data_IF_221919430069
#
_entry.id   IF_221919430069
#
_cell.length_a   1.000
_cell.length_b   1.000
_cell.length_c   1.000
_cell.angle_alpha   90.00
_cell.angle_beta   90.00
_cell.angle_gamma   90.00
#
_symmetry.space_group_name_H-M   'P 1'
#
loop_
_entity.id
_entity.type
_entity.pdbx_description
1 polymer ?
#
# COMPACT_ATOMS: atom_id res chain seq x y z
N UNK A 1 2.10 3.34 -9.18
CA UNK A 1 1.78 1.42 -9.86
C UNK A 1 2.93 0.68 -10.51
N UNK A 2 4.58 1.30 -10.03
CA UNK A 2 5.33 -0.21 -10.51
C UNK A 2 5.64 -1.35 -9.30
N UNK A 3 5.19 -1.18 -8.82
CA UNK A 3 5.78 -2.38 -7.20
C UNK A 3 4.58 -3.41 -7.49
N UNK A 4 3.47 -3.51 -8.49
CA UNK A 4 2.55 -4.61 -8.14
C UNK A 4 1.97 -4.74 -9.71
N UNK A 5 2.80 -4.47 -11.00
CA UNK A 5 2.46 -4.24 -12.05
C UNK A 5 2.98 -5.56 -12.94
N UNK A 6 3.71 -6.55 -12.22
CA UNK A 6 3.87 -7.43 -12.28
C UNK A 6 3.18 -8.83 -12.05
N UNK A 7 2.46 -8.86 -11.04
CA UNK A 7 1.57 -9.60 -10.05
C UNK A 7 0.29 -10.25 -11.43
N UNK A 8 -0.22 -11.11 -11.48
CA UNK A 8 -1.25 -11.41 -12.44
C UNK A 8 -2.66 -10.96 -10.67
N UNK A 9 -4.04 -11.36 -11.29
CA UNK A 9 -4.99 -10.72 -10.73
C UNK A 9 -5.33 -11.78 -9.31
N UNK A 10 -4.32 -13.13 -9.14
CA UNK A 10 -4.70 -14.18 -8.10
C UNK A 10 -3.47 -14.04 -6.97
N UNK A 11 -2.26 -13.96 -7.65
CA UNK A 11 -1.06 -13.44 -7.19
C UNK A 11 -1.39 -12.06 -6.25
N UNK A 12 -1.79 -11.09 -7.17
CA UNK A 12 -2.07 -9.90 -6.64
C UNK A 12 -3.25 -10.40 -4.87
N UNK A 13 -4.17 -10.71 -5.29
CA UNK A 13 -5.33 -10.79 -4.42
C UNK A 13 -4.40 -11.77 -3.12
N UNK A 14 -4.00 -12.52 -4.01
CA UNK A 14 -3.27 -13.43 -2.27
C UNK A 14 -2.04 -12.74 -1.71
N UNK A 15 -1.33 -11.90 -2.43
CA UNK A 15 -0.86 -11.10 -1.66
C UNK A 15 -1.12 -9.75 -0.84
N UNK A 16 -1.92 -9.25 -1.26
CA UNK A 16 -2.50 -7.99 -0.74
C UNK A 16 -3.79 -8.10 0.17
N UNK A 17 -4.68 -9.40 -0.17
CA UNK A 17 -5.63 -10.09 0.54
C UNK A 17 -7.23 -8.62 0.23
N UNK A 18 -7.28 -8.30 -1.06
CA UNK A 18 -7.90 -7.65 -1.71
C UNK A 18 -7.44 -7.33 -2.98
N UNK A 19 -8.54 -7.20 -3.81
CA UNK A 19 -8.77 -7.30 -5.55
C UNK A 19 -7.85 -5.60 -5.71
N UNK A 20 -8.17 -5.40 -7.08
CA UNK A 20 -7.32 -3.94 -7.36
C UNK A 20 -8.36 -3.22 -7.40
N UNK A 21 -9.58 -3.24 -7.84
CA UNK A 21 -10.98 -2.54 -7.84
C UNK A 21 -11.40 -1.70 -5.77
N UNK A 22 -10.93 -2.74 -5.08
CA UNK A 22 -10.95 -2.37 -3.43
C UNK A 22 -10.20 -1.67 -3.17
N UNK A 23 -8.64 -1.57 -3.70
CA UNK A 23 -7.29 -1.05 -3.74
C UNK A 23 -7.07 0.55 -4.51
N UNK A 24 -8.16 0.47 -5.47
CA UNK A 24 -8.03 1.87 -6.19
C UNK A 24 -9.49 2.89 -5.05
N UNK A 25 -10.21 1.87 -4.64
CA UNK A 25 -10.85 2.81 -3.82
C UNK A 25 -10.80 2.82 -2.23
N UNK A 26 -10.01 2.56 -1.64
CA UNK A 26 -9.09 2.33 -0.32
C UNK A 26 -8.18 3.54 -0.78
N UNK A 27 -7.41 3.33 -1.46
CA UNK A 27 -6.91 4.77 -2.03
C UNK A 27 -7.01 6.11 -2.30
N UNK A 28 -8.70 6.17 -2.69
CA UNK A 28 -9.21 7.45 -3.37
C UNK A 28 -9.39 7.51 -1.79
N UNK A 29 -10.00 6.83 -0.80
CA UNK A 29 -10.68 7.46 0.26
C UNK A 29 -9.02 8.07 1.69
N UNK A 30 -8.03 7.47 1.30
CA UNK A 30 -7.36 7.30 2.28
C UNK A 30 -6.11 8.14 1.91
N UNK A 31 -6.05 8.76 0.46
CA UNK A 31 -4.86 9.62 0.12
C UNK A 31 -4.25 10.60 0.42
N UNK A 32 -5.66 11.55 0.31
CA UNK A 32 -5.10 12.61 1.39
C UNK A 32 -5.07 12.55 3.08
N UNK A 33 -5.00 11.72 3.68
CA UNK A 33 -4.40 11.62 5.03
C UNK A 33 -3.21 10.83 4.96
N UNK A 34 -2.82 10.45 3.63
CA UNK A 34 -1.72 9.68 3.61
C UNK A 34 -0.89 10.34 2.99
N UNK A 35 -1.35 11.27 2.10
CA UNK A 35 -0.33 12.06 1.33
C UNK A 35 1.16 12.91 1.46
N UNK A 36 2.50 12.74 1.93
CA UNK A 36 2.99 13.55 2.79
C UNK A 36 4.07 14.55 1.51
N UNK A 37 4.66 15.74 2.49
CA UNK A 37 5.49 16.32 1.01
C UNK A 37 6.85 15.99 1.24
N UNK A 38 7.36 16.29 -0.09
CA UNK A 38 8.48 16.15 -0.11
C UNK A 38 9.95 16.98 0.97
N UNK A 39 10.49 16.88 1.48
CA UNK A 39 11.90 17.49 1.81
C UNK A 39 12.90 17.90 1.23
N UNK A 40 13.50 19.10 2.14
CA UNK A 40 14.88 19.36 1.37
C UNK A 40 16.11 18.54 1.20
N UNK A 41 15.95 16.97 2.54
CA UNK A 41 16.39 16.01 2.77
C UNK A 41 15.95 14.82 2.05
N UNK A 42 14.31 14.90 1.96
CA UNK A 42 14.12 13.55 0.90
C UNK A 42 12.87 13.62 -0.03
N UNK A 43 12.49 12.52 -0.74
CA UNK A 43 11.19 12.58 -1.53
C UNK A 43 10.39 11.73 -0.65
N UNK A 44 9.16 12.12 -0.51
CA UNK A 44 8.03 11.43 0.13
C UNK A 44 7.52 10.09 -0.36
N UNK A 45 7.52 8.83 0.40
CA UNK A 45 6.83 8.10 -0.37
C UNK A 45 5.42 8.34 -0.72
N UNK A 46 4.66 8.28 -2.16
CA UNK A 46 3.56 8.35 -2.62
C UNK A 46 2.54 7.02 -1.79
N UNK A 47 1.34 8.04 -1.43
CA UNK A 47 0.13 7.70 -0.90
C UNK A 47 0.04 5.94 -0.91
N UNK A 48 -0.22 5.87 -2.63
CA UNK A 48 -0.06 4.30 -2.80
C UNK A 48 0.94 3.35 -2.08
N UNK A 49 1.70 3.64 -2.31
CA UNK A 49 3.35 2.77 -2.32
C UNK A 49 2.80 2.71 -0.21
N UNK A 50 2.52 3.30 0.18
CA UNK A 50 2.70 3.85 1.90
C UNK A 50 1.33 2.41 2.20
N UNK A 51 -0.01 2.38 1.51
CA UNK A 51 -1.04 2.09 1.29
C UNK A 51 -0.97 0.59 1.26
N UNK A 52 -0.09 0.27 0.05
CA UNK A 52 0.72 -0.83 -0.10
C UNK A 52 1.39 -1.35 1.07
N UNK A 53 2.42 -1.02 1.41
CA UNK A 53 3.16 -1.32 2.50
C UNK A 53 2.05 -2.10 3.27
N UNK A 54 1.13 -1.01 3.94
CA UNK A 54 0.50 -1.10 5.33
C UNK A 54 -0.22 -2.16 5.11
N UNK A 55 -1.01 -2.65 4.03
CA UNK A 55 -1.54 -3.76 3.52
C UNK A 55 -1.13 -4.84 3.99
N UNK A 56 0.15 -4.86 3.38
CA UNK A 56 1.54 -6.17 3.51
C UNK A 56 1.38 -6.59 4.82
N UNK A 57 1.59 -5.51 5.67
CA UNK A 57 1.76 -5.71 6.85
C UNK A 57 1.07 -6.25 7.60
N UNK A 58 -0.71 -5.53 7.36
CA UNK A 58 -1.85 -5.81 7.93
C UNK A 58 -2.25 -7.55 7.68
N UNK A 59 -2.16 -7.61 6.21
CA UNK A 59 -2.22 -9.11 5.97
C UNK A 59 -1.00 -10.31 6.27
N UNK A 60 0.23 -10.04 6.65
CA UNK A 60 1.13 -10.77 7.42
C UNK A 60 0.54 -11.07 8.59
N UNK A 61 -0.31 -10.16 9.54
CA UNK A 61 -1.10 -11.07 10.65
C UNK A 61 0.12 -10.44 11.91
N UNK A 62 0.96 -9.68 11.55
CA UNK A 62 2.20 -9.96 12.69
C UNK A 62 1.80 -8.58 13.53
N UNK A 63 1.76 -8.31 15.08
CA UNK A 63 1.89 -7.47 16.11
C UNK A 63 3.01 -6.22 15.85
N UNK A 64 2.66 -5.01 16.19
CA UNK A 64 3.68 -4.54 16.30
C UNK A 64 4.83 -4.82 17.46
N UNK A 65 4.32 -5.64 18.57
CA UNK A 65 5.19 -6.36 19.39
C UNK A 65 6.01 -7.08 18.83
N UNK A 66 6.18 -7.76 17.35
CA UNK A 66 6.58 -8.89 16.44
C UNK A 66 8.02 -8.40 16.00
N UNK A 67 8.15 -6.67 16.30
CA UNK A 67 9.18 -6.12 14.83
C UNK A 67 10.15 -5.27 16.16
#
# INVERSE_FOLDING_TARGET
>A
MILLKELDSDEFSNYLRIDYESLGGLLNLVSLLMAKQNTGMRESITAEERLIATLRYLAAGRDYADL
#
